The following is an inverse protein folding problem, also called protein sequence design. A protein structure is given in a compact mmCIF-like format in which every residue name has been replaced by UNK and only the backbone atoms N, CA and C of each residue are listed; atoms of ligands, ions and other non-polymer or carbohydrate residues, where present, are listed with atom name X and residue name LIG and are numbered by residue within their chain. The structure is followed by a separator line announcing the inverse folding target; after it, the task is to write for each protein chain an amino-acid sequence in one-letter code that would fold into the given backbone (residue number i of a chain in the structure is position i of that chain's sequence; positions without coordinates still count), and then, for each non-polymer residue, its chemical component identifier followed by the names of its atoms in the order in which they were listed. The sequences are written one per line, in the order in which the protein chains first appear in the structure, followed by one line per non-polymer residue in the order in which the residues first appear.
data_IF_128341589309
#
_entry.id   IF_128341589309
#
_cell.length_a   1.000
_cell.length_b   1.000
_cell.length_c   1.000
_cell.angle_alpha   90.00
_cell.angle_beta   90.00
_cell.angle_gamma   90.00
#
_symmetry.space_group_name_H-M   'P 1'
#
loop_
_entity.id
_entity.type
_entity.pdbx_description
1 polymer ?
#
# COMPACT_ATOMS: atom_id res chain seq x y z
N UNK A 1 -14.59 13.78 4.92
CA UNK A 1 -13.05 13.70 4.39
C UNK A 1 -12.88 13.92 3.11
N UNK A 2 -12.40 14.25 2.25
CA UNK A 2 -11.72 14.51 0.76
C UNK A 2 -9.99 14.52 0.79
N UNK A 3 -9.91 13.44 0.79
CA UNK A 3 -8.03 13.27 0.72
C UNK A 3 -7.38 14.71 -0.32
N UNK A 4 -6.64 15.07 0.33
CA UNK A 4 -5.95 16.66 0.07
C UNK A 4 -5.46 16.16 -1.27
N UNK A 5 -4.70 14.85 -1.55
CA UNK A 5 -4.79 14.46 -2.97
C UNK A 5 -5.95 15.27 -4.14
N UNK A 6 -7.01 15.24 -3.75
CA UNK A 6 -7.97 15.33 -4.63
C UNK A 6 -8.44 16.86 -5.12
N UNK A 7 -7.92 17.25 -4.16
CA UNK A 7 -7.73 19.09 -3.59
C UNK A 7 -6.93 19.65 -4.74
N UNK A 8 -5.83 18.88 -4.74
CA UNK A 8 -4.72 19.37 -5.54
C UNK A 8 -5.19 19.05 -7.50
N UNK A 9 -5.05 17.83 -7.16
CA UNK A 9 -5.54 17.36 -8.66
C UNK A 9 -6.91 18.10 -9.31
N UNK A 10 -7.56 18.66 -8.74
CA UNK A 10 -9.06 19.28 -8.88
C UNK A 10 -8.41 21.11 -9.68
N UNK A 11 -7.33 21.48 -8.72
CA UNK A 11 -7.11 22.70 -8.94
C UNK A 11 -6.29 22.55 -9.78
N UNK A 12 -5.55 21.82 -10.45
CA UNK A 12 -4.22 21.33 -11.53
C UNK A 12 -5.40 21.08 -12.49
N UNK A 13 -6.52 20.71 -12.66
CA UNK A 13 -7.41 19.95 -13.48
C UNK A 13 -8.30 21.55 -13.85
N UNK A 14 -8.19 22.11 -13.44
CA UNK A 14 -9.26 23.59 -13.20
C UNK A 14 -8.19 24.63 -14.17
N UNK A 15 -7.21 24.24 -13.76
CA UNK A 15 -5.62 24.92 -14.41
C UNK A 15 -5.69 25.00 -15.74
N UNK A 16 -5.83 23.50 -15.90
CA UNK A 16 -5.49 22.56 -17.38
C UNK A 16 -6.91 23.16 -18.08
N UNK A 17 -8.01 23.37 -18.06
CA UNK A 17 -9.34 23.33 -18.40
C UNK A 17 -9.34 25.10 -18.55
N UNK A 18 -9.15 25.76 -17.12
CA UNK A 18 -9.02 27.27 -17.93
C UNK A 18 -7.83 27.31 -18.74
N UNK A 19 -6.82 26.56 -18.95
CA UNK A 19 -5.58 26.84 -20.35
C UNK A 19 -6.34 26.51 -21.65
N UNK A 20 -7.22 25.38 -21.55
CA UNK A 20 -7.82 25.24 -22.82
C UNK A 20 -9.14 26.26 -23.00
N UNK A 21 -9.88 26.64 -22.27
CA UNK A 21 -10.80 27.71 -22.29
C UNK A 21 -10.40 28.78 -23.23
N UNK A 22 -8.98 29.28 -23.16
CA UNK A 22 -7.86 30.12 -23.72
C UNK A 22 -7.77 29.64 -25.09
N UNK A 23 -7.83 27.84 -25.22
CA UNK A 23 -7.20 27.34 -26.29
C UNK A 23 -8.56 27.18 -27.53
N UNK A 24 -9.56 27.58 -26.92
CA UNK A 24 -10.82 27.27 -27.22
C UNK A 24 -11.75 28.48 -27.91
N UNK A 25 -10.77 29.66 -28.11
CA UNK A 25 -10.71 30.29 -28.82
C UNK A 25 -9.51 30.57 -29.96
N UNK A 26 -9.51 29.54 -30.03
CA UNK A 26 -8.29 29.64 -31.12
C UNK A 26 -8.77 28.50 -32.18
N UNK A 27 -9.72 28.76 -32.85
CA UNK A 27 -10.02 27.46 -33.69
C UNK A 27 -8.82 26.98 -34.78
N UNK A 28 -9.09 26.31 -34.81
CA UNK A 28 -8.28 25.56 -36.12
C UNK A 28 -6.37 26.20 -36.58
N UNK A 29 -5.67 26.57 -35.43
CA UNK A 29 -4.85 26.97 -35.89
C UNK A 29 -3.79 25.67 -35.57
N UNK A 30 -3.22 25.82 -36.78
CA UNK A 30 -2.30 24.57 -36.66
C UNK A 30 -1.23 24.60 -35.17
N UNK A 31 -0.91 23.72 -34.22
CA UNK A 31 -0.21 23.47 -33.27
C UNK A 31 1.17 22.93 -34.04
N UNK A 32 2.22 23.59 -33.70
CA UNK A 32 3.14 23.44 -34.10
C UNK A 32 3.47 22.20 -33.92
N UNK A 33 4.65 21.15 -34.95
CA UNK A 33 4.52 19.68 -34.86
C UNK A 33 5.53 19.58 -33.53
N UNK A 34 6.34 19.85 -33.16
CA UNK A 34 6.98 19.93 -32.15
C UNK A 34 6.00 19.55 -30.36
N UNK A 35 4.65 20.26 -30.68
CA UNK A 35 4.52 20.24 -29.23
C UNK A 35 4.04 18.67 -29.44
N UNK A 36 3.58 18.17 -30.46
CA UNK A 36 3.03 16.42 -30.49
C UNK A 36 4.37 15.46 -30.27
N UNK A 37 5.31 16.15 -30.78
CA UNK A 37 6.46 15.46 -30.68
C UNK A 37 7.28 15.40 -29.22
N UNK A 38 6.92 16.48 -28.43
CA UNK A 38 6.91 16.04 -26.90
C UNK A 38 5.92 15.94 -26.00
N UNK A 39 4.93 15.49 -26.89
CA UNK A 39 4.05 15.39 -26.00
C UNK A 39 3.57 13.37 -26.27
N UNK A 40 3.74 12.81 -27.45
CA UNK A 40 4.18 11.82 -27.42
C UNK A 40 5.58 11.11 -27.10
N UNK A 41 6.46 11.85 -26.92
CA UNK A 41 7.85 11.56 -26.06
C UNK A 41 7.60 11.41 -24.62
N UNK A 42 6.89 12.31 -23.96
CA UNK A 42 6.55 12.43 -22.60
C UNK A 42 5.61 11.01 -22.45
N UNK A 43 4.68 10.69 -23.14
CA UNK A 43 3.81 9.24 -23.29
C UNK A 43 5.10 8.07 -23.50
N UNK A 44 5.68 8.38 -24.35
CA UNK A 44 6.47 7.22 -24.44
C UNK A 44 7.44 6.78 -23.21
N UNK A 45 8.50 7.80 -22.59
CA UNK A 45 9.11 7.73 -21.68
C UNK A 45 8.42 7.56 -20.18
N UNK A 46 6.87 8.28 -19.91
CA UNK A 46 6.01 7.48 -18.89
C UNK A 46 5.32 6.21 -18.94
N UNK A 47 5.40 5.46 -20.23
CA UNK A 47 4.43 4.55 -20.56
C UNK A 47 5.62 3.14 -19.73
N UNK A 48 6.47 2.65 -20.08
CA UNK A 48 7.04 1.49 -19.72
C UNK A 48 7.40 1.55 -17.71
N UNK A 49 6.85 2.87 -17.06
CA UNK A 49 7.20 3.20 -15.55
C UNK A 49 5.74 2.56 -15.41
N UNK A 50 4.50 2.84 -16.37
CA UNK A 50 3.11 2.41 -15.72
C UNK A 50 2.80 0.80 -16.28
N UNK A 51 3.65 0.57 -17.14
CA UNK A 51 3.15 -0.74 -17.85
C UNK A 51 4.02 -2.09 -17.36
N UNK A 52 5.36 -1.55 -17.23
CA UNK A 52 6.49 -2.75 -16.96
C UNK A 52 6.09 -2.78 -15.26
N UNK A 53 6.43 -1.95 -14.31
CA UNK A 53 6.19 -1.76 -12.79
C UNK A 53 4.58 -1.72 -12.65
N UNK A 54 3.61 -2.67 -12.74
CA UNK A 54 2.52 -2.81 -11.78
C UNK A 54 3.25 -2.30 -10.16
N UNK A 55 2.99 -0.96 -9.90
CA UNK A 55 3.28 0.44 -8.76
C UNK A 55 3.01 -0.58 -7.34
N UNK A 56 1.87 -1.53 -7.74
CA UNK A 56 0.96 -2.13 -6.75
C UNK A 56 1.00 -3.79 -6.60
N UNK A 57 1.23 -4.66 -7.67
CA UNK A 57 0.81 -6.15 -8.11
C UNK A 57 2.07 -6.43 -7.15
N UNK A 58 3.17 -6.25 -6.35
CA UNK A 58 4.10 -6.80 -5.68
C UNK A 58 3.86 -6.55 -4.53
N UNK A 59 2.58 -6.61 -3.56
CA UNK A 59 2.11 -6.16 -2.46
C UNK A 59 0.53 -7.10 -1.96
N UNK A 60 0.12 -8.26 -2.51
CA UNK A 60 -0.84 -8.31 -2.43
C UNK A 60 -1.11 -9.27 -1.34
N UNK A 61 -0.02 -9.66 -0.85
CA UNK A 61 0.12 -10.42 0.62
C UNK A 61 0.05 -9.33 1.85
N UNK A 62 -0.07 -8.13 1.49
CA UNK A 62 0.10 -6.96 2.50
C UNK A 62 -1.72 -6.82 2.56
N UNK A 63 -2.33 -6.61 1.43
CA UNK A 63 -3.51 -6.78 1.51
C UNK A 63 -4.43 -7.84 1.95
N UNK A 64 -3.86 -8.67 1.57
CA UNK A 64 -4.53 -10.33 2.20
C UNK A 64 -4.28 -10.43 3.91
N UNK A 65 -3.15 -9.87 4.02
CA UNK A 65 -3.04 -9.91 6.04
C UNK A 65 -3.97 -8.83 6.40
N UNK A 66 -3.66 -7.42 5.69
CA UNK A 66 -4.73 -6.33 6.63
C UNK A 66 -6.29 -6.66 6.27
N UNK A 67 -6.64 -7.57 5.48
CA UNK A 67 -8.01 -7.06 5.40
C UNK A 67 -8.15 -8.76 6.45
N UNK A 68 -7.74 -9.69 5.99
CA UNK A 68 -7.50 -10.92 7.23
C UNK A 68 -7.51 -9.95 9.07
N UNK A 69 -7.05 -9.55 9.03
CA UNK A 69 -6.66 -8.88 10.61
C UNK A 69 -8.09 -8.11 11.03
N UNK A 70 -8.38 -7.33 9.82
CA UNK A 70 -9.72 -6.39 9.47
C UNK A 70 -10.90 -7.19 9.60
N UNK A 71 -10.99 -8.93 9.65
CA UNK A 71 -12.13 -8.89 9.71
C UNK A 71 -12.16 -10.56 10.92
N UNK A 72 -10.86 -10.85 11.43
CA UNK A 72 -10.71 -11.81 12.71
C UNK A 72 -9.87 -11.23 14.13
N UNK A 73 -9.73 -9.59 13.61
CA UNK A 73 -9.22 -9.28 15.26
C UNK A 73 -10.11 -7.69 15.78
N UNK A 74 -10.09 -7.71 17.16
CA UNK A 74 -10.79 -7.04 18.23
C UNK A 74 -10.64 -5.34 17.07
N UNK A 75 -12.02 -4.59 16.91
CA UNK A 75 -11.37 -2.88 16.45
C UNK A 75 -10.12 -2.32 17.17
N UNK A 76 -10.09 -2.64 18.42
CA UNK A 76 -9.24 -1.85 19.41
C UNK A 76 -8.15 -2.60 19.33
N UNK A 77 -8.09 -3.72 18.76
CA UNK A 77 -6.32 -4.92 18.92
C UNK A 77 -5.67 -3.53 18.13
N UNK A 78 -3.96 -4.00 18.86
CA UNK A 78 -2.96 -3.49 18.91
C UNK A 78 -2.35 -4.06 17.71
N UNK A 79 -1.93 -3.90 16.75
CA UNK A 79 -0.67 -4.77 15.78
C UNK A 79 0.43 -4.05 15.78
N UNK A 80 1.80 -4.91 16.02
CA UNK A 80 2.87 -4.37 15.84
C UNK A 80 3.06 -5.01 14.34
N UNK A 81 3.45 -4.15 13.50
CA UNK A 81 4.14 -4.07 11.69
C UNK A 81 5.27 -3.75 11.89
N UNK A 82 6.08 -4.26 11.10
CA UNK A 82 7.69 -3.51 9.96
C UNK A 82 6.59 -2.08 8.86
N UNK A 83 5.92 -2.39 8.62
CA UNK A 83 4.95 -1.02 7.34
C UNK A 83 3.70 -0.86 7.59
N UNK A 84 3.78 0.27 8.15
CA UNK A 84 2.32 0.95 8.58
C UNK A 84 1.27 0.58 8.04
N UNK A 85 1.24 -0.09 6.52
CA UNK A 85 -0.15 -0.06 5.56
C UNK A 85 -0.87 -0.94 5.97
N UNK A 86 0.06 -1.93 7.11
CA UNK A 86 -0.68 -2.96 7.57
C UNK A 86 -1.81 -3.07 8.15
N UNK A 87 -1.54 -2.08 9.74
CA UNK A 87 -2.13 -1.77 10.20
C UNK A 87 -3.28 -0.34 9.57
N UNK A 88 -2.67 0.66 8.50
CA UNK A 88 -3.80 1.32 8.50
C UNK A 88 -4.69 0.55 7.09
N UNK A 89 -4.74 -0.49 6.63
CA UNK A 89 -5.74 -0.83 5.93
C UNK A 89 -6.34 -2.30 6.72
N UNK A 90 -5.67 -2.39 7.79
CA UNK A 90 -6.45 -3.54 8.34
C UNK A 90 -7.57 -2.35 9.24
N UNK A 91 -7.39 -0.88 9.23
CA UNK A 91 -8.49 -0.55 10.57
C UNK A 91 -7.88 -0.65 11.67
N UNK A 92 -6.70 -0.75 12.15
CA UNK A 92 -6.41 -1.09 13.60
C UNK A 92 -5.21 -0.07 14.09
N UNK A 93 -5.02 0.31 15.51
CA UNK A 93 -3.95 0.76 16.03
C UNK A 93 -2.72 0.03 15.68
N UNK A 94 -1.89 0.53 14.96
CA UNK A 94 -0.04 0.17 14.14
C UNK A 94 0.80 0.43 15.41
N UNK A 95 2.01 -0.61 15.67
CA UNK A 95 2.82 -0.14 16.29
C UNK A 95 4.29 -0.17 15.55
N UNK A 96 4.33 0.58 15.05
CA UNK A 96 5.93 -0.03 13.69
C UNK A 96 7.14 -0.13 14.40
N UNK A 97 7.50 -1.40 14.30
CA UNK A 97 8.79 -1.55 14.39
C UNK A 97 9.76 -1.87 13.02
N UNK A 98 11.20 -1.44 13.41
CA UNK A 98 12.23 -1.99 12.72
C UNK A 98 12.72 -3.13 12.71
N UNK A 99 12.89 -3.95 13.86
CA UNK A 99 13.76 -5.19 13.67
C UNK A 99 13.24 -6.27 14.66
N UNK A 100 13.25 -5.79 15.84
CA UNK A 100 12.10 -6.54 16.93
C UNK A 100 10.75 -6.04 17.40
N UNK A 101 9.53 -6.59 17.09
CA UNK A 101 8.04 -5.97 17.91
C UNK A 101 8.36 -6.00 19.14
N UNK A 102 7.51 -5.20 19.49
CA UNK A 102 7.31 -4.66 20.97
C UNK A 102 6.07 -6.21 21.34
N UNK A 103 6.52 -7.18 21.93
CA UNK A 103 5.43 -8.14 22.03
C UNK A 103 4.67 -8.26 23.68
N UNK A 104 5.15 -7.10 23.97
CA UNK A 104 4.08 -6.78 25.41
C UNK A 104 3.05 -6.27 25.10
N UNK A 105 3.36 -5.05 24.02
CA UNK A 105 2.24 -4.12 24.03
C UNK A 105 1.12 -4.29 22.65
N UNK A 106 2.00 -5.43 21.99
CA UNK A 106 0.94 -5.57 21.09
C UNK A 106 -0.33 -7.03 21.06
N UNK A 107 -1.18 -6.92 20.77
CA UNK A 107 -2.09 -8.25 20.42
C UNK A 107 -1.50 -9.15 19.34
N UNK A 108 -1.38 -8.30 18.09
CA UNK A 108 -1.03 -8.97 17.16
C UNK A 108 0.28 -8.59 16.74
N UNK A 109 1.42 -9.40 15.78
CA UNK A 109 2.44 -9.57 15.58
C UNK A 109 2.91 -9.72 14.11
N UNK A 110 3.09 -9.20 13.08
CA UNK A 110 3.21 -9.64 11.97
C UNK A 110 4.96 -9.08 11.40
N UNK A 111 5.31 -10.68 11.18
CA UNK A 111 6.30 -11.10 11.13
C UNK A 111 6.95 -11.05 9.37
N UNK A 112 7.63 -10.42 8.33
CA UNK A 112 7.95 -10.22 7.05
C UNK A 112 10.02 -11.59 7.03
N UNK A 113 9.20 -12.79 6.36
CA UNK A 113 10.27 -13.62 6.41
C UNK A 113 10.16 -14.66 5.68
N UNK A 114 11.28 -15.60 5.94
CA UNK A 114 10.75 -16.55 5.51
C UNK A 114 9.92 -18.25 6.67
N UNK A 115 9.45 -18.85 6.74
CA UNK A 115 8.74 -19.47 7.67
C UNK A 115 8.99 -19.86 8.72
N UNK A 116 10.71 -19.88 8.80
CA UNK A 116 11.09 -20.80 9.88
C UNK A 116 12.42 -19.50 10.83
N UNK A 117 12.23 -18.58 9.97
CA UNK A 117 13.19 -16.95 10.77
C UNK A 117 12.23 -16.58 11.55
N UNK A 118 11.26 -16.28 12.06
CA UNK A 118 11.06 -15.44 12.99
C UNK A 118 10.81 -16.13 14.79
N UNK A 119 11.71 -15.73 15.43
CA UNK A 119 11.67 -16.21 16.69
C UNK A 119 10.51 -15.96 17.62
N UNK A 120 9.65 -16.84 17.72
CA UNK A 120 8.51 -17.03 18.62
C UNK A 120 8.17 -16.88 20.06
N UNK A 121 8.07 -15.93 20.87
CA UNK A 121 8.36 -16.21 21.91
C UNK A 121 7.05 -17.28 22.48
N UNK A 122 7.26 -17.70 23.63
CA UNK A 122 6.72 -18.84 24.25
C UNK A 122 5.35 -18.00 24.59
N UNK A 123 4.00 -19.11 24.53
CA UNK A 123 2.52 -18.20 24.55
C UNK A 123 2.05 -17.76 22.93
N UNK A 124 2.72 -17.40 21.77
CA UNK A 124 2.41 -16.94 20.60
C UNK A 124 2.70 -18.34 19.98
N UNK A 125 1.74 -17.77 18.83
CA UNK A 125 1.08 -18.75 17.53
C UNK A 125 1.38 -17.97 16.27
N UNK A 126 1.49 -18.91 15.28
CA UNK A 126 1.03 -18.17 14.33
C UNK A 126 0.14 -18.90 13.74
N UNK A 127 -1.22 -17.30 13.53
CA UNK A 127 -2.67 -17.74 13.32
C UNK A 127 -3.06 -17.25 12.25
N UNK A 128 -2.15 -17.04 11.17
CA UNK A 128 -2.12 -16.64 9.90
C UNK A 128 -0.80 -16.76 8.53
N UNK A 129 -0.77 -16.35 7.65
CA UNK A 129 0.27 -16.98 6.83
C UNK A 129 -0.37 -16.74 5.42
N UNK A 130 0.36 -15.49 4.27
CA UNK A 130 0.34 -15.36 3.01
C UNK A 130 1.55 -14.86 2.48
N UNK A 131 1.64 -15.46 1.31
CA UNK A 131 3.02 -14.71 0.97
C UNK A 131 3.05 -13.48 0.61
N UNK A 132 4.43 -13.11 0.22
CA UNK A 132 4.57 -11.21 0.42
C UNK A 132 3.81 -10.68 -1.30
N UNK A 133 4.36 -11.92 -1.82
CA UNK A 133 3.96 -11.86 -3.67
C UNK A 133 3.88 -13.06 -4.34
N UNK A 134 3.12 -13.37 -5.61
CA UNK A 134 3.27 -14.91 -6.42
C UNK A 134 4.87 -15.21 -6.47
N UNK A 135 5.74 -14.05 -6.80
CA UNK A 135 7.23 -14.24 -7.12
C UNK A 135 7.96 -14.63 -5.77
N UNK A 136 7.71 -14.32 -4.69
CA UNK A 136 8.78 -14.07 -3.53
C UNK A 136 8.69 -14.98 -2.94
N UNK A 137 9.81 -16.08 -2.07
CA UNK A 137 9.64 -16.65 -0.90
C UNK A 137 9.66 -16.10 0.57
N UNK A 138 9.07 -14.91 0.62
CA UNK A 138 8.99 -14.55 1.62
C UNK A 138 7.86 -14.77 1.73
N UNK A 139 7.06 -14.81 3.56
CA UNK A 139 6.09 -14.80 4.21
C UNK A 139 5.92 -13.73 4.64
N UNK A 140 4.51 -12.97 4.81
CA UNK A 140 3.51 -12.47 6.11
C UNK A 140 3.06 -12.90 6.86
N UNK A 141 3.93 -13.14 7.84
CA UNK A 141 3.17 -14.03 9.14
C UNK A 141 2.45 -13.60 9.88
N UNK A 142 1.03 -13.58 10.51
CA UNK A 142 0.73 -13.01 11.70
C UNK A 142 0.67 -14.04 13.02
N UNK A 143 0.97 -12.96 14.40
CA UNK A 143 1.11 -14.24 15.25
C UNK A 143 0.04 -13.14 16.08
N UNK A 144 -0.67 -14.82 16.95
CA UNK A 144 -0.92 -14.15 18.18
C UNK A 144 -1.43 -14.80 19.52
N UNK A 145 -1.31 -14.31 20.36
CA UNK A 145 -1.43 -15.05 21.70
C UNK A 145 -2.47 -16.50 21.86
N UNK A 146 -1.71 -17.55 22.14
CA UNK A 146 -2.39 -18.43 22.32
C UNK A 146 -2.76 -18.14 24.02
N UNK A 147 -3.99 -17.78 23.73
CA UNK A 147 -4.78 -17.99 25.36
C UNK A 147 -4.77 -19.38 25.46
N UNK A 148 -4.03 -19.58 26.49
CA UNK A 148 -4.68 -20.79 27.59
C UNK A 148 -5.92 -20.97 28.11
N UNK A 149 -6.61 -21.64 26.99
CA UNK A 149 -8.31 -21.92 27.41
C UNK A 149 -8.15 -22.43 28.68
N UNK A 150 -8.33 -21.22 30.03
CA UNK A 150 -8.93 -21.96 30.93
C UNK A 150 -10.27 -22.13 31.09
#
# INVERSE_FOLDING_TARGET
YLPAGLDVMTRVLNRIYTFHGRLATFGAERRPPWFYLLMLGGVVLCTPKLISTPLRAEKSGYRSAAQWLHENTPVEAVIADPDRRISFYADRAGLIYERYPDWKRADYVIAIGRSEDAPTPEGWSRVYSTPVDAKDERELAVYGRTQARR
#
